data_IF_332714475014
#
_entry.id   IF_332714475014
#
_cell.length_a   1.000
_cell.length_b   1.000
_cell.length_c   1.000
_cell.angle_alpha   90.00
_cell.angle_beta   90.00
_cell.angle_gamma   90.00
#
_symmetry.space_group_name_H-M   'P 1'
#
loop_
_entity.id
_entity.type
_entity.pdbx_description
1 polymer ?
#
# COMPACT_ATOMS: atom_id res chain seq x y z
N UNK A 1 20.30 -18.70 22.86
CA UNK A 1 19.52 -18.07 24.23
C UNK A 1 19.94 -16.50 24.23
N UNK A 2 19.78 -15.94 23.78
CA UNK A 2 20.02 -14.31 24.14
C UNK A 2 19.99 -14.05 25.50
N UNK A 3 21.20 -13.45 26.42
CA UNK A 3 21.36 -13.33 27.61
C UNK A 3 20.43 -12.17 28.12
N UNK A 4 19.61 -11.90 29.10
CA UNK A 4 19.10 -11.38 29.52
C UNK A 4 19.75 -9.51 29.85
N UNK A 5 20.84 -9.67 29.48
CA UNK A 5 21.55 -8.38 29.41
C UNK A 5 21.46 -7.37 28.48
N UNK A 6 21.36 -8.42 27.04
CA UNK A 6 21.51 -8.09 25.86
C UNK A 6 19.81 -7.37 25.82
N UNK A 7 19.02 -7.95 26.31
CA UNK A 7 17.32 -7.78 26.18
C UNK A 7 17.43 -5.82 26.53
N UNK A 8 18.12 -5.89 28.06
CA UNK A 8 18.22 -4.73 29.31
C UNK A 8 18.77 -3.46 28.07
N UNK A 9 19.80 -3.84 27.37
CA UNK A 9 20.77 -3.04 26.77
C UNK A 9 20.05 -2.56 25.21
N UNK A 10 18.95 -3.53 24.79
CA UNK A 10 18.52 -3.16 23.52
C UNK A 10 16.92 -2.79 23.71
N UNK A 11 16.35 -2.63 25.03
CA UNK A 11 15.85 -1.63 25.76
C UNK A 11 16.05 -0.13 26.12
N UNK A 12 17.41 -0.17 26.52
CA UNK A 12 18.03 1.64 26.52
C UNK A 12 18.24 1.20 25.09
N UNK A 13 18.34 0.84 24.47
CA UNK A 13 18.98 1.31 22.81
C UNK A 13 17.34 1.95 22.10
N UNK A 14 16.63 1.31 22.79
CA UNK A 14 15.12 1.58 22.21
C UNK A 14 14.53 3.54 22.87
N UNK A 15 14.77 3.07 23.99
CA UNK A 15 14.80 4.23 25.26
C UNK A 15 15.26 5.83 24.35
N UNK A 16 16.53 5.18 24.15
CA UNK A 16 17.63 6.50 23.84
C UNK A 16 17.04 7.00 22.15
N UNK A 17 16.58 6.31 21.38
CA UNK A 17 15.83 6.12 20.23
C UNK A 17 14.70 7.03 20.12
N UNK A 18 13.84 6.92 21.01
CA UNK A 18 12.40 7.53 21.27
C UNK A 18 13.01 8.91 21.68
N UNK A 19 14.13 9.07 22.80
CA UNK A 19 14.12 10.65 23.08
C UNK A 19 14.86 11.36 22.27
N UNK A 20 15.47 10.56 21.28
CA UNK A 20 16.03 11.26 20.44
C UNK A 20 15.38 12.30 18.86
N UNK A 21 13.97 11.19 18.46
CA UNK A 21 13.30 11.60 18.07
C UNK A 21 11.91 12.62 18.40
N UNK A 22 11.40 12.83 20.01
CA UNK A 22 11.12 13.31 20.82
C UNK A 22 11.92 14.82 20.60
N UNK A 23 13.38 15.12 20.77
CA UNK A 23 13.48 16.10 20.33
C UNK A 23 14.32 16.78 18.93
N UNK A 24 14.02 15.83 18.34
CA UNK A 24 14.10 16.37 16.57
C UNK A 24 12.62 17.08 16.56
N UNK A 25 11.47 16.43 16.92
CA UNK A 25 9.98 17.16 16.91
C UNK A 25 9.95 18.62 17.80
N UNK A 26 10.34 18.75 18.48
CA UNK A 26 10.96 19.73 19.98
C UNK A 26 11.27 20.72 18.69
N UNK A 27 12.83 20.57 18.19
CA UNK A 27 13.49 21.42 17.02
C UNK A 27 12.76 21.70 15.75
N UNK A 28 12.02 21.20 15.46
CA UNK A 28 11.11 21.48 14.20
C UNK A 28 9.66 22.39 14.73
N UNK A 29 9.20 22.25 15.98
CA UNK A 29 8.56 23.04 16.39
C UNK A 29 8.64 24.55 16.49
N UNK A 30 9.89 24.64 17.08
CA UNK A 30 10.68 25.89 17.79
C UNK A 30 10.93 26.23 16.53
N UNK A 31 11.35 25.78 15.40
CA UNK A 31 11.54 26.85 14.42
C UNK A 31 10.71 27.02 13.43
N UNK A 32 9.65 26.94 13.73
CA UNK A 32 8.52 28.22 13.02
C UNK A 32 8.39 29.35 13.81
N UNK A 33 8.78 30.13 14.76
CA UNK A 33 8.43 31.00 15.55
C UNK A 33 8.91 32.06 14.93
N UNK A 34 10.11 33.05 14.41
CA UNK A 34 10.49 33.64 14.03
C UNK A 34 10.59 33.60 12.13
N UNK A 35 9.69 34.10 11.81
CA UNK A 35 9.62 34.82 10.70
C UNK A 35 9.78 36.29 11.08
N UNK A 36 10.22 37.42 9.81
CA UNK A 36 10.30 38.54 10.11
C UNK A 36 8.62 39.57 10.37
N UNK A 37 8.23 40.39 10.80
CA UNK A 37 7.08 41.11 11.06
C UNK A 37 6.92 41.36 9.84
N UNK A 38 5.87 40.72 9.03
CA UNK A 38 4.98 41.27 8.12
C UNK A 38 3.29 41.23 8.35
N UNK A 39 2.99 42.81 7.46
CA UNK A 39 1.52 42.92 8.26
C UNK A 39 0.57 42.49 8.07
N UNK A 40 -0.38 42.23 9.01
CA UNK A 40 -1.73 41.84 9.19
C UNK A 40 -2.81 41.56 8.10
N UNK A 41 -3.53 40.48 7.58
CA UNK A 41 -4.93 40.34 6.76
C UNK A 41 -5.15 39.28 6.38
N UNK A 42 -6.87 39.10 6.18
CA UNK A 42 -7.64 38.26 7.36
C UNK A 42 -7.55 36.46 6.58
N UNK A 43 -7.93 35.57 7.26
CA UNK A 43 -8.52 34.59 6.99
C UNK A 43 -7.49 33.53 6.72
N UNK A 44 -6.46 32.42 7.43
CA UNK A 44 -6.23 31.38 7.33
C UNK A 44 -7.31 30.37 6.79
N UNK A 45 -7.67 29.99 5.45
CA UNK A 45 -7.64 28.48 5.16
C UNK A 45 -6.84 27.44 5.72
N UNK A 46 -7.42 26.43 5.98
CA UNK A 46 -6.62 25.50 6.40
C UNK A 46 -5.26 24.94 5.61
N UNK A 47 -4.04 25.36 6.31
CA UNK A 47 -2.64 25.10 5.67
C UNK A 47 -2.33 23.11 5.49
N UNK A 48 -1.92 22.79 4.63
CA UNK A 48 -1.60 21.32 4.13
C UNK A 48 -0.62 20.85 4.75
N UNK A 49 -0.97 20.23 5.68
CA UNK A 49 -0.39 19.15 6.37
C UNK A 49 1.21 18.73 5.66
N UNK A 50 2.09 18.23 6.62
CA UNK A 50 3.42 17.69 6.08
C UNK A 50 2.91 16.32 5.88
N UNK A 51 2.84 16.20 4.45
CA UNK A 51 2.95 14.02 4.35
C UNK A 51 4.51 13.60 4.95
N UNK A 52 4.19 12.95 5.12
CA UNK A 52 5.91 11.95 5.75
C UNK A 52 5.98 11.11 4.54
N UNK A 53 6.99 11.38 3.77
CA UNK A 53 7.30 10.60 2.49
C UNK A 53 8.11 8.94 3.27
N UNK A 54 7.98 8.38 3.24
CA UNK A 54 8.05 7.13 3.64
C UNK A 54 8.70 6.88 2.22
N UNK A 55 9.89 6.05 2.11
CA UNK A 55 10.98 5.53 1.33
C UNK A 55 9.93 4.56 1.02
N UNK A 56 8.83 5.10 -0.41
CA UNK A 56 7.60 3.74 -1.15
C UNK A 56 8.84 2.96 -2.07
N UNK A 57 9.00 1.70 -2.06
CA UNK A 57 9.70 0.91 -2.87
C UNK A 57 8.66 1.07 -4.24
N UNK A 58 9.38 1.79 -5.24
CA UNK A 58 8.67 1.88 -6.34
C UNK A 58 8.14 0.64 -7.08
N UNK A 59 7.30 -0.49 -6.83
CA UNK A 59 6.91 -1.43 -7.67
C UNK A 59 6.23 -0.94 -9.09
N UNK A 60 6.87 -2.07 -10.02
CA UNK A 60 6.20 -1.49 -11.82
C UNK A 60 4.92 -2.27 -11.46
N UNK A 61 3.92 -1.54 -11.60
CA UNK A 61 2.44 -1.71 -12.13
C UNK A 61 2.44 -3.09 -12.92
N UNK A 62 1.67 -3.98 -13.02
CA UNK A 62 0.97 -5.26 -14.01
C UNK A 62 1.13 -4.81 -14.96
N UNK A 63 1.25 -5.04 -16.24
CA UNK A 63 0.58 -4.91 -17.56
C UNK A 63 -0.46 -5.66 -18.02
N UNK A 64 -0.99 -4.62 -18.88
CA UNK A 64 -2.35 -5.25 -18.65
C UNK A 64 -2.47 -6.77 -19.40
N UNK A 65 -3.26 -8.02 -18.88
CA UNK A 65 -3.35 -9.26 -19.66
C UNK A 65 -4.60 -9.23 -20.24
N UNK A 66 -3.97 -9.96 -21.75
CA UNK A 66 -5.41 -10.12 -22.43
C UNK A 66 -5.39 -11.73 -22.59
N UNK A 67 -5.39 -12.55 -21.65
CA UNK A 67 -5.42 -14.17 -21.71
C UNK A 67 -4.93 -14.78 -22.65
N UNK A 68 -3.02 -14.40 -22.95
CA UNK A 68 -2.26 -14.78 -23.60
C UNK A 68 -1.55 -15.68 -22.42
N UNK A 69 -1.54 -16.96 -22.37
CA UNK A 69 -1.00 -17.83 -21.50
C UNK A 69 0.61 -17.93 -21.15
N UNK A 70 1.35 -17.17 -22.26
CA UNK A 70 2.34 -16.72 -22.42
C UNK A 70 2.82 -16.01 -21.22
N UNK A 71 1.70 -14.97 -21.37
CA UNK A 71 2.42 -13.96 -20.12
C UNK A 71 1.39 -14.00 -18.71
N UNK A 72 0.74 -14.61 -18.56
CA UNK A 72 0.16 -15.47 -17.48
C UNK A 72 0.70 -15.66 -16.26
N UNK A 73 2.02 -15.98 -16.57
CA UNK A 73 2.81 -16.40 -15.25
C UNK A 73 3.84 -15.15 -14.83
N UNK A 74 3.67 -14.15 -15.84
CA UNK A 74 4.97 -13.10 -15.64
C UNK A 74 3.42 -11.87 -14.99
N UNK A 75 2.11 -12.06 -15.00
CA UNK A 75 1.13 -11.08 -15.00
C UNK A 75 0.76 -11.60 -13.24
N UNK A 76 0.75 -12.89 -12.87
CA UNK A 76 0.60 -13.38 -11.64
C UNK A 76 1.50 -12.98 -10.86
N UNK A 77 2.80 -13.02 -11.12
CA UNK A 77 4.35 -12.74 -10.55
C UNK A 77 3.94 -11.43 -10.08
N UNK A 78 3.83 -10.27 -11.27
CA UNK A 78 3.92 -8.97 -10.82
C UNK A 78 2.54 -8.53 -9.92
N UNK A 79 1.23 -9.01 -10.21
CA UNK A 79 0.50 -9.27 -9.32
C UNK A 79 0.46 -9.20 -7.68
N UNK A 80 0.64 -10.13 -7.34
CA UNK A 80 1.68 -10.76 -6.19
C UNK A 80 2.49 -9.88 -5.24
N UNK A 81 3.70 -9.39 -5.89
CA UNK A 81 5.05 -8.43 -5.63
C UNK A 81 3.93 -7.08 -5.55
N UNK A 82 3.20 -6.81 -6.27
CA UNK A 82 2.39 -5.22 -5.72
C UNK A 82 1.50 -5.96 -5.07
N UNK A 83 0.77 -6.33 -4.52
CA UNK A 83 0.06 -6.99 -3.65
C UNK A 83 0.47 -6.67 -2.34
N UNK A 84 1.49 -7.71 -2.20
CA UNK A 84 1.99 -7.95 -1.00
C UNK A 84 3.07 -5.94 -0.44
N UNK A 85 3.51 -5.09 -1.34
CA UNK A 85 4.45 -4.25 -1.27
C UNK A 85 3.31 -2.98 -1.01
N UNK A 86 2.08 -2.82 -1.98
CA UNK A 86 1.34 -1.79 -1.91
C UNK A 86 0.31 -1.76 -1.34
N UNK A 87 -0.47 -2.99 -1.37
CA UNK A 87 -1.74 -3.52 -1.06
C UNK A 87 -1.86 -4.59 0.67
N UNK A 88 -0.85 -5.03 1.07
CA UNK A 88 -1.09 -5.85 2.30
C UNK A 88 -1.91 -5.75 2.85
N UNK A 89 -2.48 -4.10 3.45
CA UNK A 89 -3.44 -3.70 4.35
C UNK A 89 -4.68 -3.73 3.45
N UNK A 90 -5.11 -3.93 2.75
CA UNK A 90 -6.35 -4.09 1.69
C UNK A 90 -6.97 -5.08 1.93
N UNK A 91 -8.85 -5.21 1.76
CA UNK A 91 -9.74 -5.99 1.94
C UNK A 91 -9.11 -7.04 0.39
N UNK A 92 -9.66 -8.46 0.44
CA UNK A 92 -9.33 -9.50 -0.49
C UNK A 92 -10.24 -8.96 -1.82
N UNK A 93 -11.53 -8.15 -1.12
CA UNK A 93 -12.53 -7.52 -2.45
C UNK A 93 -11.78 -6.63 -3.00
N UNK A 94 -11.00 -5.98 -2.76
CA UNK A 94 -10.22 -4.46 -3.21
C UNK A 94 -9.18 -5.00 -4.23
N UNK A 95 -8.62 -6.00 -3.35
CA UNK A 95 -7.47 -6.74 -4.42
C UNK A 95 -7.51 -7.69 -5.60
N UNK A 96 -9.07 -8.23 -5.15
CA UNK A 96 -9.25 -8.84 -6.74
C UNK A 96 -10.18 -7.34 -7.43
N UNK A 97 -10.51 -6.85 -7.03
CA UNK A 97 -11.29 -5.85 -8.42
C UNK A 97 -10.43 -4.63 -8.59
N UNK A 98 -8.87 -4.80 -7.74
CA UNK A 98 -8.12 -3.86 -8.55
C UNK A 98 -7.11 -5.45 -9.54
N UNK A 99 -6.94 -6.77 -9.10
CA UNK A 99 -6.31 -7.24 -10.40
C UNK A 99 -6.96 -7.51 -11.46
N UNK A 100 -9.04 -7.42 -11.51
CA UNK A 100 -9.86 -7.34 -12.60
C UNK A 100 -9.17 -6.19 -13.27
N UNK A 101 -8.55 -4.91 -12.81
CA UNK A 101 -8.95 -3.33 -13.77
C UNK A 101 -8.13 -3.74 -14.36
N UNK A 102 -6.48 -4.61 -14.62
CA UNK A 102 -5.77 -4.88 -15.59
C UNK A 102 -6.04 -6.49 -16.59
N UNK A 103 -6.73 -7.26 -16.24
CA UNK A 103 -7.20 -7.85 -17.09
C UNK A 103 -8.71 -7.21 -18.28
N UNK A 104 -7.89 -6.92 -19.68
CA UNK A 104 -8.34 -6.12 -20.50
C UNK A 104 -7.88 -7.06 -21.85
N UNK A 105 -9.13 -7.22 -22.93
CA UNK A 105 -8.75 -7.43 -24.04
C UNK A 105 -8.28 -8.83 -24.42
N UNK A 106 -8.85 -9.61 -25.60
CA UNK A 106 -8.70 -10.71 -25.83
C UNK A 106 -10.34 -12.16 -24.96
N UNK A 107 -9.57 -13.03 -24.90
CA UNK A 107 -10.05 -14.02 -23.94
C UNK A 107 -10.19 -13.56 -22.73
N UNK A 108 -9.53 -12.87 -21.89
CA UNK A 108 -9.51 -12.63 -20.44
C UNK A 108 -10.64 -11.69 -20.43
N UNK A 109 -11.19 -10.95 -21.03
CA UNK A 109 -12.25 -9.45 -20.61
C UNK A 109 -13.00 -10.56 -20.56
N UNK A 110 -14.04 -11.16 -21.49
CA UNK A 110 -15.05 -12.43 -21.14
C UNK A 110 -14.85 -13.16 -20.25
N UNK A 111 -13.54 -13.51 -19.55
CA UNK A 111 -13.00 -14.29 -18.00
C UNK A 111 -13.52 -12.79 -17.00
N UNK A 112 -12.94 -11.80 -17.27
CA UNK A 112 -13.54 -10.67 -16.28
C UNK A 112 -14.67 -10.61 -16.15
N UNK A 113 -15.35 -10.45 -17.06
CA UNK A 113 -16.68 -10.32 -17.23
C UNK A 113 -17.69 -11.20 -16.18
N UNK A 114 -17.66 -12.83 -16.69
CA UNK A 114 -18.37 -13.89 -15.70
C UNK A 114 -17.78 -13.53 -14.40
N UNK A 115 -16.24 -13.59 -13.99
CA UNK A 115 -16.41 -13.40 -12.52
C UNK A 115 -16.35 -12.16 -11.72
N UNK A 116 -16.66 -11.28 -12.47
CA UNK A 116 -17.56 -9.70 -11.90
C UNK A 116 -18.94 -10.20 -11.88
N UNK A 117 -19.51 -10.84 -12.30
CA UNK A 117 -21.01 -11.56 -12.51
C UNK A 117 -21.27 -12.63 -11.37
N UNK A 118 -20.45 -13.51 -11.18
CA UNK A 118 -20.51 -14.41 -10.20
C UNK A 118 -20.21 -13.62 -8.37
N UNK A 119 -19.37 -12.22 -8.80
CA UNK A 119 -19.37 -11.47 -7.69
C UNK A 119 -20.22 -11.05 -7.60
N UNK A 120 -20.91 -10.59 -8.24
CA UNK A 120 -22.21 -9.24 -8.19
C UNK A 120 -23.44 -10.54 -7.24
N UNK A 121 -24.09 -11.39 -8.24
CA UNK A 121 -24.99 -12.49 -7.58
C UNK A 121 -24.43 -13.13 -6.59
N UNK A 122 -23.13 -12.91 -5.65
CA UNK A 122 -23.11 -13.66 -4.51
C UNK A 122 -22.67 -14.79 -4.74
N UNK A 123 -22.28 -15.53 -5.86
CA UNK A 123 -22.09 -16.86 -5.46
C UNK A 123 -20.83 -17.53 -5.04
N UNK A 124 -21.63 -18.72 -4.38
CA UNK A 124 -20.49 -19.21 -3.67
C UNK A 124 -19.21 -19.64 -4.21
N UNK A 125 -19.53 -19.83 -5.55
CA UNK A 125 -18.41 -20.22 -6.46
C UNK A 125 -17.50 -18.92 -7.26
N UNK A 126 -17.50 -17.19 -6.43
CA UNK A 126 -16.54 -16.79 -6.91
C UNK A 126 -15.80 -16.40 -6.15
N UNK A 127 -14.81 -15.91 -6.47
CA UNK A 127 -12.89 -16.27 -5.88
C UNK A 127 -13.78 -15.07 -4.52
N UNK A 128 -13.31 -15.64 -3.87
CA UNK A 128 -13.03 -14.62 -1.61
C UNK A 128 -11.78 -14.56 -1.54
N UNK A 129 -10.40 -15.38 -2.40
CA UNK A 129 -8.99 -14.40 -1.95
C UNK A 129 -8.63 -14.47 -3.79
N UNK A 130 -7.52 -13.43 -3.78
CA UNK A 130 -6.56 -13.13 -4.62
C UNK A 130 -5.78 -14.99 -5.14
N UNK A 131 -5.49 -15.78 -4.50
CA UNK A 131 -5.24 -16.57 -4.96
C UNK A 131 -6.26 -17.87 -5.48
N UNK A 132 -7.57 -18.14 -4.95
CA UNK A 132 -8.44 -18.33 -6.00
C UNK A 132 -8.98 -17.83 -7.29
N UNK A 133 -8.65 -16.44 -7.62
CA UNK A 133 -8.39 -15.50 -8.50
C UNK A 133 -7.77 -16.00 -9.65
N UNK A 134 -6.27 -16.55 -8.77
CA UNK A 134 -5.68 -16.50 -9.85
C UNK A 134 -5.41 -18.76 -10.33
N UNK A 135 -6.16 -19.21 -9.36
CA UNK A 135 -6.08 -20.51 -9.97
C UNK A 135 -7.34 -20.84 -11.00
N UNK A 136 -8.41 -19.49 -10.99
CA UNK A 136 -9.29 -19.80 -12.22
C UNK A 136 -8.89 -19.29 -13.54
N UNK A 137 -7.81 -18.71 -13.76
CA UNK A 137 -7.63 -18.08 -14.89
C UNK A 137 -6.01 -19.55 -15.55
#
# INVERSE_FOLDING_TARGET
MATGQQILDQLNAQQNLIAQLQQQLATLQNNQAQGPPGPQGPTRAPAPQPVVNVSHIDVAKPKIFSGEGRELNVFITACKIYLELKMADREPEDKITWILSYVQGGAAESWKENIMEMIEDNEEEAPASTEELFDSL
#
